data_IF_448455049967
#
_entry.id   IF_448455049967
#
_cell.length_a   1.000
_cell.length_b   1.000
_cell.length_c   1.000
_cell.angle_alpha   90.00
_cell.angle_beta   90.00
_cell.angle_gamma   90.00
#
_symmetry.space_group_name_H-M   'P 1'
#
loop_
_entity.id
_entity.type
_entity.pdbx_description
1 polymer ?
#
# COMPACT_ATOMS: atom_id res chain seq x y z
N UNK A 1 -10.18 -5.51 0.15
CA UNK A 1 -10.73 -4.47 1.13
C UNK A 1 -11.94 -3.35 0.42
N UNK A 2 -12.39 -2.28 1.17
CA UNK A 2 -13.64 -1.53 1.08
C UNK A 2 -13.42 -0.31 0.70
N UNK A 3 -13.39 0.06 -0.04
CA UNK A 3 -12.35 1.21 -0.92
C UNK A 3 -12.95 2.58 -0.19
N UNK A 4 -13.92 2.48 0.18
CA UNK A 4 -15.53 3.60 0.75
C UNK A 4 -15.68 4.00 2.10
N UNK A 5 -14.52 3.25 2.52
CA UNK A 5 -14.61 3.53 4.18
C UNK A 5 -13.27 4.06 4.74
N UNK A 6 -11.76 3.95 3.79
CA UNK A 6 -10.84 4.16 3.82
C UNK A 6 -10.76 5.76 4.78
N UNK A 7 -11.46 7.01 3.97
CA UNK A 7 -11.51 8.23 4.98
C UNK A 7 -11.78 7.46 6.56
N UNK A 8 -12.80 6.86 6.90
CA UNK A 8 -13.28 6.61 8.50
C UNK A 8 -11.80 6.02 9.14
N UNK A 9 -11.13 5.13 8.38
CA UNK A 9 -10.96 3.77 8.99
C UNK A 9 -9.60 5.23 9.00
N UNK A 10 -8.95 5.89 8.13
CA UNK A 10 -7.94 7.05 8.64
C UNK A 10 -8.21 7.67 9.71
N UNK A 11 -9.51 8.46 10.23
CA UNK A 11 -9.62 9.02 11.05
C UNK A 11 -9.81 8.03 12.02
N UNK A 12 -9.96 6.64 12.08
CA UNK A 12 -10.45 6.05 13.11
C UNK A 12 -8.38 6.11 13.60
N UNK A 13 -7.42 5.69 12.87
CA UNK A 13 -6.10 5.71 12.89
C UNK A 13 -5.91 7.18 13.09
N UNK A 14 -6.10 7.99 13.29
CA UNK A 14 -5.65 9.50 13.48
C UNK A 14 -6.11 10.00 15.21
N UNK A 15 -7.25 9.17 15.09
CA UNK A 15 -7.64 9.39 17.21
C UNK A 15 -6.68 8.42 17.37
N UNK A 16 -6.52 7.20 17.32
CA UNK A 16 -5.68 6.20 17.88
C UNK A 16 -4.16 6.84 18.13
N UNK A 17 -3.79 7.29 17.33
CA UNK A 17 -2.42 7.98 17.09
C UNK A 17 -2.30 9.15 18.18
N UNK A 18 -3.67 9.48 18.64
CA UNK A 18 -3.92 10.50 19.85
C UNK A 18 -3.95 10.25 21.36
N UNK A 19 -4.88 8.96 21.20
CA UNK A 19 -5.57 8.39 23.11
C UNK A 19 -4.64 7.31 22.91
N UNK A 20 -3.66 6.41 22.49
CA UNK A 20 -3.34 5.50 22.84
C UNK A 20 -1.82 6.00 23.43
N UNK A 21 -1.28 5.26 24.73
CA UNK A 21 -0.19 5.45 25.12
C UNK A 21 1.03 5.21 24.33
N UNK A 22 2.11 5.75 24.54
CA UNK A 22 3.07 5.91 24.64
C UNK A 22 3.96 4.12 25.30
N UNK A 23 4.10 3.31 24.23
CA UNK A 23 4.77 1.83 24.89
C UNK A 23 6.38 2.47 24.81
N UNK A 24 7.21 1.72 25.97
CA UNK A 24 8.39 1.25 26.59
C UNK A 24 8.72 0.04 26.41
N UNK A 25 9.71 -0.67 25.57
CA UNK A 25 10.52 -1.75 25.37
C UNK A 25 11.73 -1.48 25.37
N UNK A 26 12.54 -2.20 26.32
CA UNK A 26 14.10 -1.97 26.11
C UNK A 26 14.54 -0.76 25.88
N UNK A 27 14.06 0.22 25.98
CA UNK A 27 14.42 1.64 25.86
C UNK A 27 14.00 2.61 24.87
N UNK A 28 13.45 1.74 24.05
CA UNK A 28 12.83 2.06 22.59
C UNK A 28 11.49 2.11 22.86
N UNK A 29 11.29 3.51 22.40
CA UNK A 29 10.06 4.07 22.39
C UNK A 29 9.26 3.77 20.95
N UNK A 30 7.92 3.08 21.35
CA UNK A 30 7.02 2.95 20.05
C UNK A 30 5.26 3.59 20.01
N UNK A 31 5.36 3.93 19.57
CA UNK A 31 4.33 4.92 19.24
C UNK A 31 3.04 3.94 18.44
N UNK A 32 2.15 4.38 18.02
CA UNK A 32 0.76 3.54 17.60
C UNK A 32 0.95 4.26 15.85
N UNK A 33 1.54 5.88 15.55
CA UNK A 33 1.99 6.16 14.88
C UNK A 33 3.03 5.46 13.62
N UNK A 34 4.33 5.23 14.68
CA UNK A 34 5.34 3.66 14.16
C UNK A 34 5.04 2.65 13.93
N UNK A 35 4.28 2.28 14.52
CA UNK A 35 3.37 0.93 13.80
C UNK A 35 2.48 0.46 12.53
N UNK A 36 1.50 1.81 12.45
CA UNK A 36 0.88 2.21 11.49
C UNK A 36 1.88 2.51 10.25
N UNK A 37 3.12 3.22 10.16
CA UNK A 37 3.54 3.36 9.30
C UNK A 37 4.49 2.09 8.95
N UNK A 38 4.97 1.58 9.80
CA UNK A 38 5.66 -0.02 9.47
C UNK A 38 4.70 -0.73 8.61
N UNK A 39 3.29 -0.93 9.20
CA UNK A 39 2.32 -1.76 8.94
C UNK A 39 1.94 -1.43 7.16
N UNK A 40 1.73 -0.08 7.08
CA UNK A 40 1.42 0.45 6.17
C UNK A 40 2.38 0.34 4.93
N UNK A 41 3.96 0.42 4.97
CA UNK A 41 5.12 -0.17 4.40
C UNK A 41 5.30 -1.53 3.90
N UNK A 42 5.10 -2.21 4.66
CA UNK A 42 4.66 -4.05 4.48
C UNK A 42 3.42 -3.99 3.35
N UNK A 43 2.30 -3.20 4.03
CA UNK A 43 1.16 -3.63 2.71
C UNK A 43 1.45 -3.05 1.56
N UNK A 44 2.48 -2.19 1.38
CA UNK A 44 2.89 -1.53 -0.17
C UNK A 44 3.70 -2.10 -0.82
N UNK A 45 4.90 -3.14 0.09
CA UNK A 45 5.69 -3.69 -0.80
C UNK A 45 5.39 -5.43 -0.94
N UNK A 46 4.55 -5.77 -0.05
CA UNK A 46 3.89 -6.75 -0.35
C UNK A 46 2.41 -6.44 -1.62
N UNK A 47 2.20 -5.74 -1.62
CA UNK A 47 1.41 -5.22 -3.55
C UNK A 47 2.16 -5.49 -4.43
N UNK A 48 3.62 -5.06 -4.13
CA UNK A 48 4.36 -5.21 -5.52
C UNK A 48 4.54 -6.19 -5.70
N UNK A 49 5.17 -7.02 -4.66
CA UNK A 49 5.66 -8.60 -4.94
C UNK A 49 4.17 -9.34 -5.17
N UNK A 50 3.43 -9.44 -4.97
CA UNK A 50 1.82 -10.06 -5.21
C UNK A 50 1.24 -9.62 -7.07
N UNK A 51 1.69 -8.56 -7.27
CA UNK A 51 1.71 -7.91 -8.69
C UNK A 51 2.78 -8.58 -9.94
N UNK A 52 4.01 -8.67 -8.85
CA UNK A 52 5.27 -8.89 -9.54
C UNK A 52 5.19 -10.59 -10.23
N UNK A 53 4.86 -10.86 -8.85
CA UNK A 53 4.02 -12.77 -8.98
C UNK A 53 2.91 -13.31 -9.90
N UNK A 54 1.83 -12.49 -9.71
CA UNK A 54 1.08 -12.74 -10.76
C UNK A 54 1.19 -12.03 -11.99
N UNK A 55 2.39 -11.45 -12.58
CA UNK A 55 2.89 -11.67 -14.12
C UNK A 55 4.07 -12.69 -14.39
N UNK A 56 4.86 -12.91 -13.70
CA UNK A 56 5.72 -13.90 -13.84
C UNK A 56 4.95 -15.40 -14.10
N UNK A 57 4.01 -15.78 -13.08
CA UNK A 57 3.35 -16.37 -13.04
C UNK A 57 2.54 -16.60 -14.77
N UNK A 58 2.35 -16.03 -15.26
CA UNK A 58 1.78 -15.62 -16.97
C UNK A 58 2.52 -16.10 -17.97
N UNK A 59 3.91 -15.68 -17.22
CA UNK A 59 5.56 -16.25 -18.57
C UNK A 59 5.64 -17.57 -18.69
N UNK A 60 5.52 -18.29 -16.89
CA UNK A 60 6.41 -19.53 -16.99
C UNK A 60 5.40 -20.49 -17.44
N UNK A 61 4.15 -20.49 -17.52
CA UNK A 61 3.45 -21.35 -18.05
C UNK A 61 2.65 -22.34 -16.95
N UNK A 62 3.26 -21.93 -15.70
CA UNK A 62 3.16 -22.77 -14.19
C UNK A 62 1.34 -22.25 -13.76
N UNK A 63 0.31 -23.46 -14.53
CA UNK A 63 -0.71 -23.15 -13.55
C UNK A 63 -1.49 -24.40 -13.98
N UNK A 64 -2.03 -24.73 -12.70
CA UNK A 64 -2.97 -25.71 -12.94
C UNK A 64 -4.38 -25.29 -12.47
N UNK A 65 -4.68 -24.02 -12.73
CA UNK A 65 -5.71 -23.31 -12.69
C UNK A 65 -6.38 -22.88 -13.98
N UNK A 66 -7.66 -22.04 -14.04
CA UNK A 66 -8.09 -21.92 -15.30
C UNK A 66 -7.91 -20.81 -15.30
N UNK A 67 -8.21 -20.27 -16.69
CA UNK A 67 -8.56 -18.81 -17.06
C UNK A 67 -8.93 -18.10 -15.80
N UNK A 68 -10.17 -18.52 -15.41
CA UNK A 68 -11.32 -17.85 -14.59
C UNK A 68 -10.46 -17.70 -13.57
N UNK A 69 -10.07 -18.45 -12.72
CA UNK A 69 -9.38 -18.27 -11.06
C UNK A 69 -8.22 -17.56 -11.33
N UNK A 70 -7.62 -17.06 -12.68
CA UNK A 70 -6.44 -16.56 -12.78
C UNK A 70 -6.87 -14.90 -13.02
N UNK A 71 -8.19 -14.98 -13.37
CA UNK A 71 -8.80 -13.53 -13.69
C UNK A 71 -9.59 -12.86 -12.32
N UNK A 72 -10.21 -14.08 -11.41
CA UNK A 72 -10.74 -13.44 -10.17
C UNK A 72 -9.04 -13.48 -9.32
N UNK A 73 -8.09 -13.91 -9.33
CA UNK A 73 -6.98 -13.69 -8.20
C UNK A 73 -6.30 -12.15 -8.99
N UNK A 74 -6.31 -11.87 -10.04
CA UNK A 74 -5.71 -10.36 -10.95
C UNK A 74 -6.50 -9.36 -10.10
N UNK A 75 -7.99 -9.14 -10.41
CA UNK A 75 -9.12 -8.56 -9.83
C UNK A 75 -8.81 -8.29 -8.87
N UNK A 76 -8.80 -9.39 -7.36
CA UNK A 76 -8.32 -9.24 -6.45
C UNK A 76 -7.03 -8.67 -5.94
N UNK A 77 -6.67 -9.04 -6.53
CA UNK A 77 -4.94 -8.57 -6.32
C UNK A 77 -5.23 -6.85 -6.41
N UNK A 78 -5.77 -6.25 -7.41
CA UNK A 78 -5.98 -5.02 -7.96
C UNK A 78 -6.48 -4.20 -7.29
N UNK A 79 -7.84 -4.61 -6.67
CA UNK A 79 -8.67 -4.30 -6.09
C UNK A 79 -7.99 -3.31 -4.38
N UNK A 80 -7.23 -4.94 -4.43
CA UNK A 80 -6.43 -4.67 -2.77
C UNK A 80 -5.57 -3.63 -2.98
N UNK A 81 -4.40 -3.49 -3.91
CA UNK A 81 -3.37 -2.42 -4.22
C UNK A 81 -4.39 -1.12 -4.10
N UNK A 82 -5.24 -1.19 -5.12
CA UNK A 82 -6.20 0.49 -5.14
C UNK A 82 -6.47 0.97 -3.72
N UNK A 83 -7.22 -0.23 -2.95
CA UNK A 83 -7.58 -0.10 -1.61
C UNK A 83 -6.51 0.46 -1.00
N UNK A 84 -5.10 0.00 -0.64
CA UNK A 84 -4.14 0.55 0.15
C UNK A 84 -4.02 1.69 -0.61
N UNK A 85 -3.50 1.99 -1.58
CA UNK A 85 -3.27 3.05 -2.19
C UNK A 85 -4.31 4.34 -2.21
N UNK A 86 -5.59 4.23 -1.72
CA UNK A 86 -6.95 5.17 -1.43
C UNK A 86 -6.07 4.87 0.33
N UNK A 87 -5.80 4.37 1.31
CA UNK A 87 -6.03 4.38 2.63
C UNK A 87 -4.56 5.84 2.94
N UNK A 88 -3.25 4.92 2.41
CA UNK A 88 -2.18 5.86 2.49
C UNK A 88 -2.76 7.22 2.42
N UNK A 89 -3.08 7.62 0.90
CA UNK A 89 -3.27 9.01 0.68
C UNK A 89 -4.23 10.11 1.54
N UNK A 90 -5.29 9.25 2.80
CA UNK A 90 -6.03 9.18 2.95
C UNK A 90 -5.14 9.62 4.46
N UNK A 91 -4.36 8.65 4.77
CA UNK A 91 -3.47 8.61 5.86
C UNK A 91 -2.63 10.24 5.94
N UNK A 92 -1.89 10.36 4.56
CA UNK A 92 -1.43 11.33 4.18
C UNK A 92 -2.19 12.61 4.42
N UNK A 93 -3.38 13.25 4.21
CA UNK A 93 -4.61 14.32 4.16
C UNK A 93 -4.67 14.32 6.16
N UNK A 94 -4.54 13.54 6.72
CA UNK A 94 -4.52 13.18 8.14
C UNK A 94 -3.28 13.85 8.86
N UNK A 95 -2.07 14.09 7.81
CA UNK A 95 -0.57 14.28 8.28
C UNK A 95 -0.13 13.55 9.36
N UNK A 96 -0.98 11.87 8.97
CA UNK A 96 -0.21 10.57 9.77
C UNK A 96 1.30 10.06 8.61
N UNK A 97 1.86 10.47 7.76
CA UNK A 97 2.74 10.04 6.99
C UNK A 97 3.65 11.42 6.52
N UNK A 98 4.53 10.90 5.74
CA UNK A 98 5.64 12.33 5.95
C UNK A 98 4.99 12.37 4.25
N UNK A 99 6.32 13.57 4.40
CA UNK A 99 6.04 14.15 2.57
C UNK A 99 6.75 13.01 2.02
N UNK A 100 8.33 12.97 2.42
CA UNK A 100 9.31 11.86 1.72
C UNK A 100 8.24 10.44 1.29
N UNK A 101 7.16 9.95 2.62
CA UNK A 101 7.12 8.60 2.28
C UNK A 101 6.11 8.16 0.97
N UNK A 102 5.01 9.79 0.73
CA UNK A 102 4.31 10.27 -0.34
C UNK A 102 5.15 9.80 -1.67
N UNK A 103 6.00 10.38 -1.48
CA UNK A 103 6.91 10.62 -2.70
C UNK A 103 6.91 9.45 -3.36
N UNK A 104 7.69 8.70 -2.16
CA UNK A 104 8.20 7.20 -2.58
C UNK A 104 6.43 6.18 -3.31
N UNK A 105 5.54 6.48 -2.86
CA UNK A 105 4.52 5.71 -3.02
C UNK A 105 4.15 6.14 -4.56
N UNK A 106 4.13 7.81 -4.83
CA UNK A 106 3.73 7.97 -6.32
C UNK A 106 4.81 7.80 -7.38
N UNK A 107 6.52 8.18 -6.63
CA UNK A 107 7.59 7.25 -7.77
C UNK A 107 7.42 5.93 -7.93
N UNK A 108 6.86 5.19 -7.03
CA UNK A 108 6.49 3.69 -7.47
C UNK A 108 5.42 3.71 -8.21
N UNK A 109 4.54 3.94 -7.91
CA UNK A 109 3.20 4.19 -8.33
C UNK A 109 3.53 4.39 -10.31
N UNK A 110 3.99 5.41 -10.68
CA UNK A 110 4.36 6.07 -11.86
C UNK A 110 5.47 4.96 -12.15
N UNK A 111 6.29 4.38 -11.59
CA UNK A 111 7.54 3.84 -11.93
C UNK A 111 8.42 4.73 -12.09
N UNK A 112 9.48 4.39 -12.24
CA UNK A 112 10.97 5.34 -13.24
C UNK A 112 10.25 5.80 -14.17
N UNK A 113 10.22 6.79 -14.42
CA UNK A 113 10.23 7.58 -15.53
C UNK A 113 11.32 7.68 -16.36
N UNK A 114 11.58 6.89 -17.26
CA UNK A 114 12.56 6.59 -17.82
C UNK A 114 11.87 6.08 -19.29
N UNK A 115 11.34 7.19 -19.59
CA UNK A 115 11.35 7.82 -21.06
C UNK A 115 10.76 9.58 -21.57
N UNK A 116 11.00 10.10 -21.26
CA UNK A 116 10.53 11.56 -21.68
C UNK A 116 10.86 11.04 -23.30
N UNK A 117 10.28 10.38 -24.38
CA UNK A 117 10.34 10.54 -25.59
C UNK A 117 9.52 11.65 -25.89
N UNK A 118 10.13 12.67 -26.07
CA UNK A 118 9.59 13.81 -27.46
C UNK A 118 8.42 14.04 -27.46
N UNK A 119 7.71 14.93 -26.93
CA UNK A 119 6.68 16.07 -27.90
C UNK A 119 7.49 16.97 -28.73
N UNK A 120 8.24 16.67 -29.60
CA UNK A 120 8.46 18.06 -30.50
C UNK A 120 8.42 17.90 -32.08
#
# INVERSE_FOLDING_TARGET
>A
MEPTFCEMYADFCFHLAADLPDLSVENEKITFKRLLLNKCQEEFERGEKEEEEANKAEEEGEAKQTAEEREEKRLRARRRMLGNIRLIGELYKKRMLTERIMHECINKLLGQYQNPDEEN
#
